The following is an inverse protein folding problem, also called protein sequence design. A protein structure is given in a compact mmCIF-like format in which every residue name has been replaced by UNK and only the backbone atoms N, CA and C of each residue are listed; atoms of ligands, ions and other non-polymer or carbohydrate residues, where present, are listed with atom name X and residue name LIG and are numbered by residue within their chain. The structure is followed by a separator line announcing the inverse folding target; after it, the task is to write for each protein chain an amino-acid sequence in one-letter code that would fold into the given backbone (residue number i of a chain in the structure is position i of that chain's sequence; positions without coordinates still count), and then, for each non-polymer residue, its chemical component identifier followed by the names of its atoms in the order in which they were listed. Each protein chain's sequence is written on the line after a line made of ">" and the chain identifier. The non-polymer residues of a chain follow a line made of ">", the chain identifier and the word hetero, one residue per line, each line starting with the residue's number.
data_IF_466587471535
#
_entry.id   IF_466587471535
#
_cell.length_a   1.000
_cell.length_b   1.000
_cell.length_c   1.000
_cell.angle_alpha   90.00
_cell.angle_beta   90.00
_cell.angle_gamma   90.00
#
_symmetry.space_group_name_H-M   'P 1'
#
loop_
_entity.id
_entity.type
_entity.pdbx_description
1 polymer ?
#
# COMPACT_ATOMS: atom_id res chain seq x y z
N UNK A 1 11.12 -9.31 -19.88
CA UNK A 1 10.78 -7.59 -20.08
C UNK A 1 9.92 -7.95 -18.91
N UNK A 2 9.92 -7.97 -17.86
CA UNK A 2 8.95 -8.07 -16.40
C UNK A 2 8.16 -6.86 -16.35
N UNK A 3 6.88 -6.84 -17.35
CA UNK A 3 5.66 -5.96 -16.90
C UNK A 3 5.82 -5.62 -15.66
N UNK A 4 6.03 -4.30 -15.20
CA UNK A 4 5.79 -4.30 -13.39
C UNK A 4 4.28 -3.71 -13.56
N UNK A 5 3.81 -4.62 -12.17
CA UNK A 5 2.30 -4.52 -12.10
C UNK A 5 1.96 -3.34 -11.37
N UNK A 6 0.70 -2.34 -11.92
CA UNK A 6 -0.12 -1.32 -12.14
C UNK A 6 0.45 -1.52 -10.14
N UNK A 7 -0.49 -1.85 -9.54
CA UNK A 7 -0.20 -1.84 -7.85
C UNK A 7 0.96 -2.83 -7.30
N UNK A 8 1.99 -1.87 -6.79
CA UNK A 8 3.01 -3.33 -5.84
C UNK A 8 2.99 -2.50 -4.15
N UNK A 9 3.04 -3.90 -3.72
CA UNK A 9 3.37 -3.71 -1.98
C UNK A 9 4.54 -4.34 -1.82
N UNK A 10 5.38 -3.27 -0.82
CA UNK A 10 6.22 -3.44 -0.38
C UNK A 10 6.81 -3.62 0.99
N UNK A 11 6.54 -4.67 1.60
CA UNK A 11 7.38 -4.45 3.16
C UNK A 11 8.63 -4.29 3.44
N UNK A 12 8.80 -3.62 4.61
CA UNK A 12 9.80 -3.11 4.87
C UNK A 12 11.16 -4.09 5.10
N UNK A 13 12.25 -4.72 5.15
CA UNK A 13 13.37 -5.07 6.03
C UNK A 13 12.87 -5.95 7.06
N UNK A 14 12.46 -4.21 8.37
CA UNK A 14 12.07 -4.85 9.68
C UNK A 14 10.75 -5.61 9.74
N UNK A 15 9.92 -5.82 9.20
CA UNK A 15 8.52 -6.04 9.00
C UNK A 15 8.97 -7.79 8.59
N UNK A 16 10.11 -8.19 7.18
CA UNK A 16 10.35 -9.23 6.70
C UNK A 16 11.60 -10.26 7.74
N UNK A 17 12.04 -9.51 8.72
CA UNK A 17 12.68 -9.89 9.62
C UNK A 17 12.06 -10.47 10.86
N UNK A 18 10.63 -10.08 10.99
CA UNK A 18 9.70 -10.31 11.80
C UNK A 18 8.27 -11.10 11.82
N UNK A 19 8.27 -11.05 10.39
CA UNK A 19 7.06 -11.84 10.13
C UNK A 19 7.54 -12.62 8.69
N UNK A 20 8.23 -13.81 8.67
CA UNK A 20 8.87 -14.48 7.78
C UNK A 20 8.01 -14.80 6.74
N UNK A 21 6.61 -14.81 6.57
CA UNK A 21 5.59 -15.08 5.90
C UNK A 21 5.35 -13.75 4.96
N UNK A 22 5.17 -12.64 5.59
CA UNK A 22 4.62 -11.67 4.88
C UNK A 22 5.00 -10.99 3.15
N UNK A 23 6.02 -11.46 3.15
CA UNK A 23 6.69 -11.34 1.93
C UNK A 23 5.68 -12.19 0.95
N UNK A 24 5.13 -13.57 1.30
CA UNK A 24 4.19 -14.66 0.60
C UNK A 24 3.01 -13.57 0.61
N UNK A 25 2.73 -12.96 2.15
CA UNK A 25 1.17 -12.52 1.58
C UNK A 25 1.16 -11.53 0.68
N UNK A 26 2.25 -10.67 1.07
CA UNK A 26 2.33 -9.45 -0.11
C UNK A 26 2.02 -9.69 -1.90
N UNK A 27 2.95 -10.84 -1.97
CA UNK A 27 2.85 -10.61 -3.64
C UNK A 27 1.73 -11.51 -3.47
N UNK A 28 0.52 -12.63 -2.94
CA UNK A 28 -0.59 -13.01 -3.01
C UNK A 28 -1.17 -11.69 -3.39
N UNK A 29 -1.35 -10.93 -2.21
CA UNK A 29 -2.31 -9.56 -1.98
C UNK A 29 -2.13 -8.60 -3.61
N UNK A 30 -1.23 -8.81 -3.56
CA UNK A 30 -0.35 -7.72 -4.52
C UNK A 30 -1.07 -8.04 -6.36
N UNK A 31 -0.94 -9.50 -6.77
CA UNK A 31 -1.80 -10.24 -7.49
C UNK A 31 -3.32 -10.04 -7.49
N UNK A 32 -3.56 -10.20 -6.22
CA UNK A 32 -5.38 -10.07 -5.87
C UNK A 32 -5.96 -8.90 -6.35
N UNK A 33 -4.98 -8.00 -5.74
CA UNK A 33 -5.26 -5.77 -6.20
C UNK A 33 -5.53 -5.72 -7.39
N UNK A 34 -4.57 -6.18 -8.25
CA UNK A 34 -4.06 -6.37 -9.22
C UNK A 34 -5.52 -6.62 -10.44
N UNK A 35 -5.56 -8.11 -10.08
CA UNK A 35 -6.90 -8.36 -10.40
C UNK A 35 -7.99 -7.90 -10.47
N UNK A 36 -8.17 -7.32 -8.99
CA UNK A 36 -9.51 -6.42 -8.48
C UNK A 36 -9.64 -5.48 -9.22
N UNK A 37 -8.90 -4.78 -9.28
CA UNK A 37 -8.51 -3.36 -9.86
C UNK A 37 -8.80 -2.84 -11.38
N UNK A 38 -8.39 -4.15 -11.97
CA UNK A 38 -8.40 -4.33 -13.50
C UNK A 38 -10.08 -4.48 -14.05
N UNK A 39 -10.68 -5.42 -12.82
CA UNK A 39 -11.75 -5.77 -13.08
C UNK A 39 -12.83 -4.41 -12.81
N UNK A 40 -12.18 -3.43 -11.76
CA UNK A 40 -13.13 -2.27 -11.25
C UNK A 40 -12.40 -1.65 -12.42
N UNK A 41 -11.99 -1.02 -13.46
CA UNK A 41 -11.68 -0.74 -14.83
C UNK A 41 -10.80 0.90 -14.16
N UNK A 42 -9.81 0.39 -13.09
CA UNK A 42 -8.47 1.60 -12.86
C UNK A 42 -7.77 2.15 -13.31
N UNK A 43 -7.65 0.63 -15.03
CA UNK A 43 -6.61 1.59 -15.48
C UNK A 43 -7.31 1.79 -17.30
N UNK A 44 -8.28 2.02 -17.34
CA UNK A 44 -9.40 2.46 -18.94
C UNK A 44 -8.74 2.99 -19.46
N UNK A 45 -7.25 3.73 -19.52
CA UNK A 45 -6.76 4.81 -19.97
C UNK A 45 -4.98 4.05 -20.48
N UNK A 46 -4.80 2.64 -21.33
CA UNK A 46 -4.25 2.06 -21.47
C UNK A 46 -2.56 2.92 -21.60
N UNK A 47 -2.64 3.94 -21.87
CA UNK A 47 -1.27 4.58 -22.52
C UNK A 47 -0.97 5.44 -21.03
N UNK A 48 -1.72 5.56 -20.40
CA UNK A 48 -1.65 6.32 -19.14
C UNK A 48 -2.30 5.55 -17.70
N UNK A 49 -1.36 4.42 -17.56
CA UNK A 49 -1.56 3.68 -16.26
C UNK A 49 -1.47 4.18 -15.08
N UNK A 50 -2.21 4.68 -13.65
CA UNK A 50 -1.62 4.86 -13.01
C UNK A 50 -1.02 3.95 -11.87
N UNK A 51 0.04 3.94 -11.31
CA UNK A 51 1.23 2.96 -10.90
C UNK A 51 0.55 3.62 -9.53
N UNK A 52 0.71 2.67 -8.53
CA UNK A 52 0.40 2.34 -7.16
C UNK A 52 1.41 1.48 -6.21
N UNK A 53 2.26 2.36 -5.65
CA UNK A 53 3.59 1.87 -5.01
C UNK A 53 3.22 1.86 -3.01
N UNK A 54 2.55 0.66 -2.80
CA UNK A 54 2.23 0.62 -1.10
C UNK A 54 3.44 0.32 -0.29
N UNK A 55 4.09 0.98 -0.01
CA UNK A 55 5.15 0.92 0.99
C UNK A 55 4.83 0.71 2.92
N UNK A 56 4.62 -0.96 3.38
CA UNK A 56 4.57 -1.30 4.76
C UNK A 56 5.75 -1.32 5.62
N UNK A 57 5.61 -0.43 6.24
CA UNK A 57 6.73 -0.08 6.74
C UNK A 57 6.66 0.19 8.94
N UNK A 58 7.57 0.50 9.41
CA UNK A 58 7.31 1.08 10.89
C UNK A 58 6.34 2.10 11.12
N UNK A 59 5.84 2.25 12.19
CA UNK A 59 5.61 3.87 12.43
C UNK A 59 6.64 4.91 12.84
N UNK A 60 7.86 4.46 13.40
CA UNK A 60 8.82 5.22 13.01
C UNK A 60 9.59 5.54 11.56
N UNK A 61 9.27 4.39 10.91
CA UNK A 61 9.63 5.26 9.46
C UNK A 61 8.34 6.20 8.97
N UNK A 62 7.72 5.75 9.10
CA UNK A 62 6.59 6.64 8.75
C UNK A 62 6.16 7.88 9.27
N UNK A 63 6.69 8.28 10.22
CA UNK A 63 6.84 9.58 11.15
C UNK A 63 8.00 10.29 10.74
N UNK A 64 9.23 9.68 10.41
CA UNK A 64 10.34 10.28 9.54
C UNK A 64 10.11 10.83 8.17
N UNK A 65 9.43 10.15 7.54
CA UNK A 65 9.17 10.22 6.04
C UNK A 65 8.06 11.28 6.01
N UNK A 66 7.11 11.85 6.96
CA UNK A 66 6.06 12.81 6.63
C UNK A 66 6.95 13.91 6.78
N UNK A 67 7.87 14.27 7.54
CA UNK A 67 8.30 15.38 7.88
C UNK A 67 9.96 15.69 6.92
N UNK A 68 9.70 14.65 6.11
CA UNK A 68 10.79 14.74 4.15
C UNK A 68 9.48 16.13 3.55
N UNK A 69 10.68 16.76 2.98
CA UNK A 69 9.95 17.50 1.43
C UNK A 69 9.87 16.29 0.52
N UNK A 70 8.16 16.11 0.64
CA UNK A 70 8.38 15.18 -1.07
C UNK A 70 7.81 16.10 -2.58
N UNK A 71 7.87 15.97 -3.57
CA UNK A 71 7.51 16.36 -4.76
C UNK A 71 6.35 15.96 -5.21
N UNK A 72 4.81 16.81 -5.00
CA UNK A 72 3.73 15.83 -5.26
C UNK A 72 2.24 16.64 -4.05
N UNK A 73 1.78 15.97 -4.64
CA UNK A 73 0.20 15.87 -3.39
C UNK A 73 0.21 15.26 -2.45
N UNK A 74 0.46 15.49 -1.14
CA UNK A 74 0.16 14.63 0.29
C UNK A 74 -1.07 14.86 0.23
N UNK A 75 -1.60 13.40 0.45
CA UNK A 75 -2.71 13.04 1.28
C UNK A 75 -2.46 11.92 2.52
N UNK A 76 -3.49 12.82 3.63
CA UNK A 76 -3.36 11.91 4.69
C UNK A 76 -4.59 11.22 5.23
N UNK A 77 -4.26 10.25 5.10
CA UNK A 77 -5.62 9.17 5.15
C UNK A 77 -5.71 8.59 6.63
N UNK A 78 -4.84 8.53 7.65
CA UNK A 78 -4.92 8.43 8.96
C UNK A 78 -3.30 8.47 9.77
N UNK A 79 -3.64 8.53 11.05
CA UNK A 79 -2.17 8.74 11.45
C UNK A 79 -1.07 8.04 11.43
N UNK A 80 -1.53 6.63 11.17
CA UNK A 80 -0.19 5.96 10.24
C UNK A 80 -0.30 5.24 8.54
N UNK A 81 -1.07 6.19 8.18
CA UNK A 81 -0.88 6.07 6.29
C UNK A 81 -1.16 7.74 5.79
N UNK A 82 -0.31 7.75 5.00
CA UNK A 82 0.20 9.18 4.13
C UNK A 82 0.32 8.82 2.82
N UNK A 83 -0.08 9.37 1.71
CA UNK A 83 0.47 9.21 0.40
C UNK A 83 1.31 10.39 -0.28
N UNK A 84 1.61 10.54 -1.45
CA UNK A 84 2.58 11.41 -2.41
C UNK A 84 1.91 10.97 -3.41
N UNK A 85 1.32 12.02 -4.41
CA UNK A 85 0.67 11.65 -5.89
C UNK A 85 1.72 12.58 -6.65
N UNK A 86 2.32 11.86 -7.34
CA UNK A 86 3.32 12.60 -8.35
C UNK A 86 2.17 12.47 -10.12
N UNK A 87 1.35 13.39 -10.51
CA UNK A 87 0.26 13.31 -11.34
C UNK A 87 1.46 13.22 -12.62
N UNK A 88 2.77 13.93 -12.94
CA UNK A 88 3.10 14.22 -14.15
C UNK A 88 3.59 12.34 -14.65
N UNK A 89 4.03 11.68 -13.15
CA UNK A 89 4.32 10.02 -13.40
C UNK A 89 3.03 9.01 -13.21
N UNK A 90 2.11 10.13 -13.40
CA UNK A 90 0.89 8.71 -12.59
C UNK A 90 1.04 7.96 -11.76
N UNK A 91 1.93 8.42 -10.74
CA UNK A 91 2.39 7.34 -9.95
C UNK A 91 2.14 7.88 -8.19
N UNK A 92 1.49 7.02 -7.20
CA UNK A 92 1.22 7.17 -6.10
C UNK A 92 2.38 6.87 -5.69
N UNK A 93 2.81 6.93 -4.56
CA UNK A 93 3.55 6.26 -3.36
C UNK A 93 2.70 6.37 -2.09
N UNK A 94 2.50 5.37 -1.48
CA UNK A 94 1.86 5.57 -0.09
C UNK A 94 2.45 4.57 0.95
N UNK A 95 2.82 5.15 2.04
CA UNK A 95 3.53 4.51 3.15
C UNK A 95 2.37 4.05 4.23
N UNK A 96 2.34 3.02 5.04
CA UNK A 96 1.56 2.59 5.46
C UNK A 96 2.06 1.96 6.31
N UNK A 97 2.11 2.36 8.14
CA UNK A 97 2.70 2.00 9.00
C UNK A 97 1.91 0.25 9.61
N UNK A 98 2.91 -0.55 10.21
CA UNK A 98 2.30 -1.07 10.93
C UNK A 98 2.22 -1.07 12.35
N UNK A 99 1.26 -0.14 12.85
CA UNK A 99 1.57 0.03 14.60
C UNK A 99 2.07 -0.31 15.36
N UNK A 100 2.80 -0.10 16.68
CA UNK A 100 3.20 -1.27 17.79
C UNK A 100 2.13 -1.98 18.32
N UNK A 101 1.25 -1.36 18.66
CA UNK A 101 -0.14 -2.14 18.59
C UNK A 101 -0.39 -3.54 18.02
N UNK A 102 -0.48 -3.29 16.71
CA UNK A 102 -0.89 -3.77 15.49
C UNK A 102 0.46 -4.68 15.55
N UNK A 103 1.46 -4.71 15.43
CA UNK A 103 3.13 -5.27 15.46
C UNK A 103 2.59 -6.49 16.74
N UNK A 104 2.38 -5.89 18.05
CA UNK A 104 2.37 -6.87 19.12
C UNK A 104 1.10 -7.54 18.89
N UNK A 105 0.10 -7.49 18.70
CA UNK A 105 -0.81 -8.21 18.51
C UNK A 105 -0.88 -9.51 17.55
N UNK A 106 0.47 -8.91 15.98
CA UNK A 106 0.31 -10.06 15.24
C UNK A 106 1.48 -10.77 15.74
N UNK A 107 2.40 -10.65 16.48
CA UNK A 107 3.42 -11.38 17.34
C UNK A 107 2.64 -12.08 18.01
N UNK A 108 1.75 -11.59 18.47
CA UNK A 108 1.08 -13.01 19.71
C UNK A 108 0.16 -14.20 18.47
N UNK A 109 -0.61 -13.28 17.74
CA UNK A 109 -1.75 -13.79 16.93
C UNK A 109 -1.17 -13.41 15.31
N UNK A 110 -0.06 -14.59 14.85
CA UNK A 110 0.50 -14.49 13.70
C UNK A 110 -0.74 -15.14 12.46
N UNK A 111 -1.29 -16.06 12.81
CA UNK A 111 -2.19 -16.60 12.02
C UNK A 111 -2.90 -15.09 10.93
N UNK A 112 -3.21 -14.54 11.43
CA UNK A 112 -4.12 -12.67 11.62
C UNK A 112 -3.60 -12.12 10.92
N UNK A 113 -1.79 -12.18 10.28
CA UNK A 113 -1.38 -11.62 9.17
C UNK A 113 -2.10 -11.49 8.00
N UNK A 114 -2.30 -12.20 7.35
CA UNK A 114 -2.67 -12.24 5.94
C UNK A 114 -3.75 -11.45 6.04
N UNK A 115 -5.12 -11.64 6.79
CA UNK A 115 -6.57 -11.15 6.64
C UNK A 115 -6.22 -9.91 7.37
N UNK A 116 -5.12 -9.60 8.11
CA UNK A 116 -4.74 -8.24 8.60
C UNK A 116 -4.18 -6.91 7.98
N UNK A 117 -3.53 -7.76 7.16
CA UNK A 117 -2.44 -6.63 5.98
C UNK A 117 -3.58 -6.81 4.69
N UNK A 118 -4.37 -7.93 4.49
CA UNK A 118 -5.62 -7.86 3.25
C UNK A 118 -6.60 -6.47 3.46
N UNK A 119 -6.95 -6.52 5.01
CA UNK A 119 -8.25 -5.13 5.14
C UNK A 119 -7.42 -4.37 5.35
N UNK A 120 -6.28 -4.12 5.71
CA UNK A 120 -5.29 -2.65 6.20
C UNK A 120 -5.20 -1.86 4.60
N UNK A 121 -4.32 -3.24 3.64
CA UNK A 121 -4.16 -2.54 2.43
C UNK A 121 -5.87 -2.15 1.48
N UNK A 122 -6.59 -3.02 1.43
CA UNK A 122 -7.50 -2.54 0.89
C UNK A 122 -8.79 -1.79 1.12
N UNK A 123 -8.76 -1.20 2.48
CA UNK A 123 -8.75 -0.18 3.06
C UNK A 123 -8.29 1.20 2.48
N UNK A 124 -7.09 1.06 2.36
CA UNK A 124 -5.88 2.38 2.03
C UNK A 124 -6.55 2.54 0.46
N UNK A 125 -6.39 1.51 -0.18
CA UNK A 125 -6.73 1.27 -1.64
C UNK A 125 -8.12 1.67 -2.07
N UNK A 126 -8.95 1.92 -1.44
CA UNK A 126 -10.38 2.36 -1.10
C UNK A 126 -10.44 3.99 -1.16
N UNK A 127 -9.65 4.15 -0.12
CA UNK A 127 -9.49 5.73 0.11
C UNK A 127 -8.41 6.18 -1.02
N UNK A 128 -7.35 5.99 -1.30
CA UNK A 128 -7.32 6.08 -2.79
C UNK A 128 -8.16 5.77 -4.09
N UNK A 129 -9.26 5.31 -3.87
CA UNK A 129 -10.20 4.98 -5.02
C UNK A 129 -10.99 5.98 -5.12
N UNK A 130 -11.48 6.79 -3.94
CA UNK A 130 -12.41 7.83 -3.62
C UNK A 130 -11.98 9.16 -3.67
N UNK A 131 -10.08 9.27 -3.46
CA UNK A 131 -9.47 10.52 -3.57
C UNK A 131 -9.56 11.06 -5.40
N UNK A 132 -9.77 9.66 -6.03
CA UNK A 132 -9.18 9.95 -7.43
C UNK A 132 -10.66 9.43 -8.46
N UNK A 133 -11.79 9.24 -7.31
CA UNK A 133 -12.83 9.45 -8.21
C UNK A 133 -13.36 7.52 -8.81
N UNK A 134 -12.30 6.82 -8.66
CA UNK A 134 -12.71 5.65 -9.14
C UNK A 134 -13.02 4.46 -8.25
N UNK A 135 -13.90 3.57 -8.91
CA UNK A 135 -14.41 2.59 -8.21
C UNK A 135 -13.94 1.61 -6.92
N UNK A 136 -14.24 1.46 -5.65
CA UNK A 136 -13.80 0.78 -4.41
C UNK A 136 -13.62 -0.89 -4.63
N UNK A 137 -12.71 -1.66 -4.26
CA UNK A 137 -12.55 -2.79 -4.48
C UNK A 137 -12.72 -3.48 -3.50
#
# INVERSE_FOLDING_TARGET
>A
MTEQLPISIMPSNDLIETFNQIKSVCNKLEAQFNFQTLTANWYGDENNILLINLYLETQQFVDEEITKAHQGEISYFADDVFSVYQKERQQITCFIAVTPTELTLLQQERKLLPSYIQAKLQKVLNLIADKLTLFPI
#
